data_IF_242071796894
#
_entry.id   IF_242071796894
#
_cell.length_a   1.000
_cell.length_b   1.000
_cell.length_c   1.000
_cell.angle_alpha   90.00
_cell.angle_beta   90.00
_cell.angle_gamma   90.00
#
_symmetry.space_group_name_H-M   'P 1'
#
loop_
_entity.id
_entity.type
_entity.pdbx_description
1 polymer ?
#
# COMPACT_ATOMS: atom_id res chain seq x y z
N UNK A 1 2.51 -21.74 -21.36
CA UNK A 1 3.12 -21.38 -23.36
C UNK A 1 3.02 -22.96 -24.26
N UNK A 2 2.98 -22.53 -25.42
CA UNK A 2 3.15 -23.69 -26.27
C UNK A 2 4.26 -24.66 -25.72
N UNK A 3 6.11 -24.04 -25.26
CA UNK A 3 6.97 -24.58 -25.24
C UNK A 3 6.67 -25.20 -23.75
N UNK A 4 5.81 -24.93 -23.02
CA UNK A 4 5.38 -26.08 -21.76
C UNK A 4 6.11 -24.98 -20.80
N UNK A 5 7.09 -23.67 -20.67
CA UNK A 5 7.26 -22.43 -20.20
C UNK A 5 6.48 -22.07 -19.43
N UNK A 6 6.28 -21.13 -18.04
CA UNK A 6 5.24 -21.39 -17.07
C UNK A 6 5.34 -20.18 -16.54
N UNK A 7 4.58 -18.81 -16.23
CA UNK A 7 5.18 -18.50 -14.98
C UNK A 7 3.82 -18.06 -14.19
N UNK A 8 4.30 -17.39 -12.79
CA UNK A 8 3.17 -17.37 -12.04
C UNK A 8 2.68 -16.32 -11.39
N UNK A 9 1.97 -15.65 -10.94
CA UNK A 9 1.41 -14.49 -11.23
C UNK A 9 -0.07 -14.54 -9.92
N UNK A 10 0.32 -12.98 -9.08
CA UNK A 10 -1.09 -13.17 -8.02
C UNK A 10 -1.41 -11.73 -7.94
N UNK A 11 -2.77 -11.69 -8.31
CA UNK A 11 -3.66 -10.73 -7.73
C UNK A 11 -3.80 -10.23 -6.19
N UNK A 12 -3.42 -9.13 -5.95
CA UNK A 12 -3.64 -8.90 -4.52
C UNK A 12 -4.72 -8.28 -4.39
N UNK A 13 -5.57 -8.95 -4.01
CA UNK A 13 -6.86 -8.85 -3.13
C UNK A 13 -7.29 -9.51 -2.26
N UNK A 14 -6.42 -10.03 -1.55
CA UNK A 14 -6.47 -11.37 -0.71
C UNK A 14 -7.32 -10.17 0.71
N UNK A 15 -6.93 -9.04 1.33
CA UNK A 15 -8.05 -8.74 2.56
C UNK A 15 -9.45 -8.00 1.83
N UNK A 16 -10.33 -8.51 2.79
CA UNK A 16 -11.64 -8.75 2.74
C UNK A 16 -12.35 -9.30 1.81
N UNK A 17 -12.89 -8.77 0.79
CA UNK A 17 -13.97 -9.83 -0.11
C UNK A 17 -13.08 -9.21 -1.50
N UNK A 18 -13.50 -9.71 -2.70
CA UNK A 18 -13.20 -9.41 -3.89
C UNK A 18 -12.21 -10.54 -4.97
N UNK A 19 -11.53 -11.43 -4.05
CA UNK A 19 -11.13 -12.49 -4.55
C UNK A 19 -11.39 -13.60 -5.68
N UNK A 20 -12.82 -14.08 -5.51
CA UNK A 20 -13.33 -14.65 -6.87
C UNK A 20 -13.69 -13.48 -7.50
N UNK A 21 -13.90 -12.23 -7.88
CA UNK A 21 -13.98 -11.36 -8.70
C UNK A 21 -12.83 -11.15 -9.21
N UNK A 22 -11.56 -10.91 -8.96
CA UNK A 22 -10.65 -11.23 -9.57
C UNK A 22 -10.29 -12.56 -9.99
N UNK A 23 -10.14 -13.73 -9.76
CA UNK A 23 -9.89 -14.93 -10.32
C UNK A 23 -11.16 -14.82 -11.42
N UNK A 24 -12.19 -14.59 -11.72
CA UNK A 24 -13.24 -14.73 -13.04
C UNK A 24 -12.43 -13.62 -13.80
N UNK A 25 -11.98 -12.61 -13.16
CA UNK A 25 -11.03 -10.78 -13.97
C UNK A 25 -10.34 -11.70 -14.90
N UNK A 26 -8.91 -12.29 -13.84
CA UNK A 26 -8.31 -13.36 -14.87
C UNK A 26 -8.24 -14.04 -15.87
N UNK A 27 -9.68 -14.84 -15.83
CA UNK A 27 -10.13 -15.71 -16.66
C UNK A 27 -10.55 -15.03 -18.05
N UNK A 28 -10.81 -13.61 -17.74
CA UNK A 28 -11.57 -13.44 -18.77
C UNK A 28 -10.70 -12.63 -19.59
N UNK A 29 -9.96 -12.11 -18.91
CA UNK A 29 -8.59 -11.51 -19.40
C UNK A 29 -7.54 -12.25 -20.37
N UNK A 30 -7.70 -13.37 -20.28
CA UNK A 30 -6.41 -14.11 -20.91
C UNK A 30 -7.34 -14.63 -21.95
N UNK A 31 -8.40 -14.59 -21.96
CA UNK A 31 -9.09 -15.10 -23.57
C UNK A 31 -8.43 -13.88 -24.57
N UNK A 32 -8.02 -12.79 -24.17
CA UNK A 32 -7.68 -11.58 -24.91
C UNK A 32 -6.27 -11.71 -25.02
N UNK A 33 -4.89 -12.58 -24.65
CA UNK A 33 -3.88 -12.87 -24.64
C UNK A 33 -3.47 -14.16 -25.34
N UNK A 34 -4.57 -14.94 -25.28
CA UNK A 34 -4.31 -16.66 -25.65
C UNK A 34 -3.46 -16.40 -27.59
N UNK A 35 -2.33 -16.74 -27.63
CA UNK A 35 -1.84 -16.47 -29.16
C UNK A 35 -1.01 -15.62 -29.34
N UNK A 36 -0.71 -14.74 -28.30
CA UNK A 36 0.26 -13.84 -28.33
C UNK A 36 1.66 -14.05 -27.88
N UNK A 37 2.76 -13.34 -27.94
CA UNK A 37 3.92 -13.73 -28.05
C UNK A 37 3.90 -13.13 -26.24
N UNK A 38 4.76 -14.11 -25.33
CA UNK A 38 4.56 -14.22 -23.88
C UNK A 38 5.70 -13.04 -23.85
N UNK A 39 6.84 -12.77 -24.21
CA UNK A 39 7.94 -11.84 -24.07
C UNK A 39 7.30 -10.46 -24.51
N UNK A 40 6.18 -9.91 -25.21
CA UNK A 40 5.72 -9.06 -25.55
C UNK A 40 5.21 -7.98 -24.29
N UNK A 41 5.49 -7.81 -23.32
CA UNK A 41 4.30 -7.84 -22.19
C UNK A 41 4.17 -6.32 -22.16
N UNK A 42 4.63 -5.30 -22.95
CA UNK A 42 3.88 -4.22 -23.13
C UNK A 42 3.00 -3.89 -23.78
N UNK A 43 3.40 -4.69 -25.47
CA UNK A 43 2.06 -5.23 -25.54
C UNK A 43 0.90 -5.63 -25.32
N UNK A 44 1.05 -7.15 -24.49
CA UNK A 44 -0.10 -7.57 -24.15
C UNK A 44 -0.80 -6.81 -22.77
N UNK A 45 -0.44 -5.44 -21.54
CA UNK A 45 -0.70 -4.82 -21.25
C UNK A 45 -1.26 -4.02 -21.56
N UNK A 46 -0.85 -3.39 -22.58
CA UNK A 46 -1.44 -2.35 -23.47
C UNK A 46 -2.89 -2.82 -23.97
N UNK A 47 -3.11 -3.79 -24.86
CA UNK A 47 -3.79 -5.46 -24.58
C UNK A 47 -5.31 -5.18 -24.14
N UNK A 48 -4.71 -5.38 -22.81
CA UNK A 48 -5.47 -6.20 -21.67
C UNK A 48 -6.12 -4.53 -21.10
N UNK A 49 -5.47 -3.41 -21.29
CA UNK A 49 -6.46 -2.27 -21.07
C UNK A 49 -7.35 -1.55 -21.76
N UNK A 50 -6.68 -2.26 -23.07
CA UNK A 50 -7.49 -1.08 -24.17
C UNK A 50 -8.53 -1.80 -24.58
N UNK A 51 -8.77 -3.40 -24.62
CA UNK A 51 -9.58 -4.05 -25.43
C UNK A 51 -10.45 -4.48 -23.85
N UNK A 52 -10.28 -4.09 -23.06
CA UNK A 52 -11.39 -4.44 -21.92
C UNK A 52 -12.23 -3.83 -21.94
N UNK A 53 -12.02 -2.40 -22.85
CA UNK A 53 -13.28 -1.50 -22.49
C UNK A 53 -13.15 -0.98 -20.94
N UNK A 54 -13.26 -2.13 -20.13
CA UNK A 54 -13.67 -1.23 -18.72
C UNK A 54 -12.50 -0.92 -17.81
N UNK A 55 -10.96 -1.12 -18.40
CA UNK A 55 -10.04 -1.22 -17.59
C UNK A 55 -9.81 0.66 -17.89
N UNK A 56 -10.04 1.38 -18.65
CA UNK A 56 -9.63 2.55 -18.70
C UNK A 56 -10.11 3.62 -17.53
N UNK A 57 -9.54 4.21 -16.47
CA UNK A 57 -10.26 4.66 -15.45
C UNK A 57 -10.74 3.38 -14.26
N UNK A 58 -10.47 2.08 -14.89
CA UNK A 58 -11.28 0.68 -13.92
C UNK A 58 -11.02 0.74 -12.46
N UNK A 59 -11.56 -0.12 -11.64
CA UNK A 59 -10.84 -0.19 -10.30
C UNK A 59 -10.07 -1.22 -10.22
N UNK A 60 -10.13 -1.80 -9.11
CA UNK A 60 -9.22 -2.77 -8.23
C UNK A 60 -9.40 -4.32 -9.04
N UNK A 61 -10.22 -4.38 -9.03
CA UNK A 61 -10.93 -6.37 -9.93
C UNK A 61 -10.08 -6.45 -10.93
N UNK A 62 -10.23 -5.06 -12.14
CA UNK A 62 -9.66 -4.99 -13.14
C UNK A 62 -8.20 -5.18 -13.43
N UNK A 63 -8.03 -4.05 -12.40
CA UNK A 63 -6.15 -3.63 -12.33
C UNK A 63 -5.90 -5.24 -11.55
N UNK A 64 -6.00 -5.88 -10.92
CA UNK A 64 -5.40 -7.36 -10.31
C UNK A 64 -5.75 -8.34 -11.16
N UNK A 65 -6.57 -8.38 -12.00
CA UNK A 65 -6.43 -8.82 -12.95
C UNK A 65 -5.27 -9.21 -13.84
N UNK A 66 -5.16 -7.73 -14.76
CA UNK A 66 -3.90 -7.62 -15.45
C UNK A 66 -2.64 -7.63 -14.47
N UNK A 67 -2.26 -6.92 -13.36
CA UNK A 67 -1.38 -7.33 -12.53
C UNK A 67 -0.86 -8.50 -11.88
N UNK A 68 -1.75 -9.60 -12.06
CA UNK A 68 -1.72 -11.09 -12.41
C UNK A 68 -1.32 -11.53 -13.57
N UNK A 69 -1.65 -11.23 -14.40
CA UNK A 69 -1.33 -11.62 -15.75
C UNK A 69 0.11 -11.23 -16.33
N UNK A 70 0.44 -10.03 -15.91
CA UNK A 70 1.63 -9.17 -16.06
C UNK A 70 2.63 -9.92 -15.52
N UNK A 71 2.54 -9.90 -14.14
CA UNK A 71 3.67 -10.63 -13.24
C UNK A 71 4.13 -12.12 -14.05
N UNK A 72 2.98 -13.00 -14.06
CA UNK A 72 2.95 -14.34 -14.73
C UNK A 72 4.12 -13.90 -16.04
N UNK A 73 3.89 -12.74 -17.18
CA UNK A 73 4.60 -12.71 -18.09
C UNK A 73 5.95 -12.64 -17.81
N UNK A 74 5.98 -11.53 -16.76
CA UNK A 74 7.62 -11.39 -16.16
C UNK A 74 8.31 -12.62 -16.26
N UNK A 75 7.71 -13.21 -15.00
CA UNK A 75 8.78 -14.27 -14.74
C UNK A 75 8.69 -15.28 -15.69
N UNK A 76 8.00 -15.59 -16.63
CA UNK A 76 8.17 -16.37 -17.81
C UNK A 76 9.55 -15.74 -18.83
N UNK A 77 9.11 -14.28 -19.05
CA UNK A 77 10.18 -13.41 -19.54
C UNK A 77 11.83 -13.75 -18.99
N UNK A 78 11.84 -13.35 -17.86
CA UNK A 78 12.85 -14.48 -16.19
C UNK A 78 13.68 -15.21 -16.77
N UNK A 79 12.59 -16.76 -16.81
CA UNK A 79 12.77 -18.21 -17.33
C UNK A 79 13.25 -18.18 -18.71
N UNK A 80 12.55 -17.76 -19.52
CA UNK A 80 12.71 -17.51 -20.90
C UNK A 80 14.65 -17.28 -20.52
N UNK A 81 14.91 -16.03 -20.36
CA UNK A 81 16.19 -15.47 -20.70
C UNK A 81 17.16 -16.02 -19.78
N UNK A 82 16.93 -16.98 -18.82
CA UNK A 82 17.40 -17.35 -17.42
C UNK A 82 17.97 -16.04 -16.53
N UNK A 83 17.30 -15.21 -16.37
CA UNK A 83 17.77 -14.02 -15.29
C UNK A 83 16.86 -13.68 -14.70
N UNK A 84 17.27 -13.29 -13.34
CA UNK A 84 16.15 -12.72 -12.67
C UNK A 84 15.35 -11.37 -13.27
N UNK A 85 13.99 -10.86 -12.96
CA UNK A 85 13.17 -10.29 -13.33
C UNK A 85 14.13 -8.99 -12.90
N UNK A 86 14.38 -8.47 -11.89
CA UNK A 86 15.08 -7.02 -11.65
C UNK A 86 16.24 -7.15 -13.27
N UNK A 87 16.60 -7.53 -13.48
CA UNK A 87 17.69 -7.76 -14.29
C UNK A 87 17.37 -7.41 -15.58
N UNK A 88 15.93 -7.83 -16.14
CA UNK A 88 15.21 -6.96 -16.83
C UNK A 88 14.84 -5.60 -16.84
N UNK A 89 14.62 -5.15 -15.60
CA UNK A 89 14.14 -3.94 -15.26
C UNK A 89 15.26 -2.60 -15.22
N UNK A 90 16.50 -3.66 -15.52
CA UNK A 90 17.59 -2.18 -15.24
C UNK A 90 18.25 -2.42 -14.41
N UNK A 91 18.41 -3.80 -14.10
CA UNK A 91 19.53 -4.29 -13.52
C UNK A 91 19.83 -3.77 -11.34
N UNK A 92 20.36 -4.51 -10.45
CA UNK A 92 19.90 -4.40 -9.10
C UNK A 92 20.80 -3.04 -8.82
N UNK A 93 19.87 -2.43 -8.41
CA UNK A 93 20.28 -0.90 -7.44
C UNK A 93 20.93 -1.48 -5.81
N UNK A 94 20.23 -2.21 -5.03
CA UNK A 94 20.46 -2.41 -3.93
C UNK A 94 20.81 -3.51 -3.23
N UNK A 95 21.25 -4.47 -2.87
CA UNK A 95 21.40 -5.46 -1.80
C UNK A 95 20.46 -5.60 -0.79
N UNK A 96 19.88 -4.88 -0.11
CA UNK A 96 19.12 -4.94 1.20
C UNK A 96 18.44 -3.67 0.87
N UNK A 97 16.77 -3.48 1.45
CA UNK A 97 16.35 -2.85 1.47
C UNK A 97 15.73 -2.59 3.09
N UNK A 98 15.64 -1.21 3.23
CA UNK A 98 15.33 -1.10 4.44
C UNK A 98 13.61 -1.40 4.92
N UNK A 99 13.15 -2.15 6.06
CA UNK A 99 11.52 -3.11 6.46
C UNK A 99 11.46 -2.66 7.94
N UNK A 100 10.06 -2.07 7.54
CA UNK A 100 9.52 -1.56 8.57
C UNK A 100 8.46 -3.16 9.34
N UNK A 101 8.53 -3.41 10.79
CA UNK A 101 7.18 -3.94 11.45
C UNK A 101 6.08 -3.55 11.04
N UNK A 102 5.28 -3.95 10.39
CA UNK A 102 3.73 -3.62 9.87
C UNK A 102 2.76 -4.23 11.07
N UNK A 103 1.48 -3.62 10.61
CA UNK A 103 0.27 -4.17 11.04
C UNK A 103 -0.15 -4.38 13.09
N UNK A 104 1.03 -3.94 13.56
CA UNK A 104 1.37 -4.02 15.10
C UNK A 104 -0.28 -3.77 15.87
N UNK A 105 -1.04 -2.96 15.21
CA UNK A 105 -2.34 -3.45 15.92
C UNK A 105 -2.97 -4.37 16.17
N UNK A 106 -2.28 -5.68 15.05
CA UNK A 106 -2.90 -7.28 14.93
C UNK A 106 -2.79 -7.81 16.24
N UNK A 107 -1.01 -7.39 16.36
CA UNK A 107 -0.46 -8.34 17.03
C UNK A 107 1.05 -8.42 16.40
N UNK A 108 2.21 -8.88 17.06
CA UNK A 108 3.10 -9.07 16.68
C UNK A 108 4.11 -10.34 17.64
N UNK A 109 4.65 -11.14 16.44
CA UNK A 109 5.48 -12.63 16.69
C UNK A 109 4.59 -13.37 16.63
N UNK A 110 4.39 -14.35 17.99
CA UNK A 110 3.71 -14.89 18.02
C UNK A 110 1.98 -14.81 18.90
N UNK A 111 2.19 -13.59 18.80
CA UNK A 111 1.07 -12.93 19.89
C UNK A 111 0.06 -12.41 18.36
N UNK A 112 -1.27 -12.80 17.89
CA UNK A 112 -1.99 -12.51 16.63
C UNK A 112 -3.21 -12.37 17.58
N UNK A 113 -2.95 -11.58 18.47
CA UNK A 113 -4.54 -10.91 19.10
C UNK A 113 -4.46 -9.61 19.05
N UNK A 114 -5.78 -8.93 18.34
CA UNK A 114 -6.02 -7.73 18.49
C UNK A 114 -5.24 -6.82 19.49
N UNK A 115 -4.59 -5.69 19.26
CA UNK A 115 -3.80 -4.59 20.17
C UNK A 115 -5.30 -3.58 20.71
N UNK A 116 -5.64 -3.65 21.70
CA UNK A 116 -6.36 -2.85 22.17
C UNK A 116 -6.52 -1.67 23.32
N UNK A 117 -5.71 -2.35 24.44
CA UNK A 117 -4.76 -1.54 25.72
C UNK A 117 -3.85 -0.81 25.45
N UNK A 118 -3.64 -0.01 25.81
CA UNK A 118 -2.03 0.69 25.61
C UNK A 118 -0.79 0.09 25.76
N UNK A 119 -1.35 -1.17 26.41
CA UNK A 119 0.21 -1.90 27.11
C UNK A 119 0.44 -2.80 25.76
N UNK A 120 -0.91 -3.58 24.95
CA UNK A 120 -0.91 -4.30 23.99
C UNK A 120 0.30 -3.65 22.74
N UNK A 121 -0.23 -2.63 22.43
CA UNK A 121 0.64 -1.55 21.23
C UNK A 121 2.36 -1.25 22.00
N UNK A 122 2.15 -1.22 22.87
CA UNK A 122 3.74 -0.78 23.96
C UNK A 122 4.29 -2.08 23.76
N UNK A 123 3.79 -3.17 24.20
CA UNK A 123 4.39 -4.68 23.95
C UNK A 123 4.89 -5.00 22.77
N UNK A 124 3.92 -4.47 21.77
CA UNK A 124 4.67 -5.65 20.21
C UNK A 124 5.23 -3.97 19.76
N UNK A 125 5.39 -2.94 19.82
CA UNK A 125 6.00 -2.36 19.56
C UNK A 125 7.61 -2.48 19.94
N UNK A 126 7.96 -2.91 21.35
CA UNK A 126 8.57 -2.88 22.06
C UNK A 126 9.44 -4.45 21.35
N UNK A 127 8.38 -5.73 21.28
CA UNK A 127 9.25 -6.64 20.26
C UNK A 127 9.43 -6.78 19.50
N UNK A 128 8.90 -5.75 18.16
CA UNK A 128 9.75 -5.40 16.69
C UNK A 128 10.97 -5.06 17.03
N UNK A 129 10.99 -4.06 17.98
CA UNK A 129 12.03 -3.25 17.85
C UNK A 129 13.28 -4.12 18.49
N UNK A 130 13.56 -5.12 19.27
CA UNK A 130 14.21 -6.33 20.07
C UNK A 130 14.21 -7.01 18.88
N UNK A 131 13.69 -7.51 17.82
CA UNK A 131 13.61 -8.10 16.32
C UNK A 131 14.64 -7.54 15.80
N UNK A 132 15.15 -6.38 15.67
CA UNK A 132 15.90 -4.94 14.99
C UNK A 132 15.56 -4.40 14.05
N UNK A 133 14.28 -4.21 14.11
CA UNK A 133 13.31 -3.16 13.50
C UNK A 133 13.81 -1.57 14.09
N UNK A 134 13.94 -1.15 13.11
CA UNK A 134 14.10 0.14 13.27
C UNK A 134 13.16 1.45 12.80
N UNK A 135 11.81 1.16 12.23
CA UNK A 135 10.79 1.36 11.78
C UNK A 135 9.55 0.75 12.09
N UNK A 136 8.49 0.87 12.67
CA UNK A 136 7.20 0.52 12.73
C UNK A 136 6.00 0.71 12.48
N UNK A 137 4.91 0.29 11.62
CA UNK A 137 3.68 0.64 11.65
C UNK A 137 2.74 0.66 12.12
N UNK A 138 1.27 1.46 12.79
CA UNK A 138 0.87 1.01 13.60
C UNK A 138 -0.58 1.93 13.13
N UNK A 139 -1.56 1.38 12.50
CA UNK A 139 -3.05 1.86 13.29
C UNK A 139 -3.44 1.86 14.47
N UNK A 140 -3.37 3.24 14.93
CA UNK A 140 -3.98 3.49 16.79
C UNK A 140 -5.52 3.53 16.07
N UNK A 141 -6.39 3.91 15.63
CA UNK A 141 -7.61 4.12 15.25
C UNK A 141 -8.54 2.72 15.21
N UNK A 142 -7.77 1.53 14.42
CA UNK A 142 -8.81 0.26 14.55
C UNK A 142 -9.57 -0.13 15.62
N UNK A 143 -9.10 -0.20 16.64
CA UNK A 143 -10.22 -1.23 17.68
C UNK A 143 -10.49 0.27 18.97
N UNK A 144 -11.33 0.03 19.56
CA UNK A 144 -11.85 0.98 20.64
C UNK A 144 -11.05 0.32 22.35
N UNK A 145 -10.82 0.79 23.06
CA UNK A 145 -9.85 0.19 24.47
C UNK A 145 -10.96 -1.15 24.53
N UNK A 146 -12.43 -1.39 24.74
CA UNK A 146 -13.03 -2.57 24.39
C UNK A 146 -12.44 -3.84 23.49
N UNK A 147 -12.08 -3.14 22.41
CA UNK A 147 -11.42 -4.21 21.58
C UNK A 147 -12.59 -4.58 20.30
N UNK A 148 -13.91 -3.75 20.42
CA UNK A 148 -14.37 -3.60 18.88
C UNK A 148 -13.59 -3.12 17.46
N UNK A 149 -13.77 -2.82 16.88
CA UNK A 149 -13.63 -2.52 15.87
C UNK A 149 -14.45 -0.67 15.55
N UNK A 150 -13.94 0.16 15.57
CA UNK A 150 -14.66 1.43 15.28
C UNK A 150 -15.49 1.51 14.12
N UNK A 151 -16.60 2.43 14.15
CA UNK A 151 -17.34 2.21 13.24
C UNK A 151 -17.04 3.21 12.37
N UNK A 152 -17.86 3.68 11.19
CA UNK A 152 -17.78 5.10 10.09
C UNK A 152 -18.22 6.03 10.51
N UNK A 153 -18.70 6.30 11.77
CA UNK A 153 -19.69 7.06 12.31
C UNK A 153 -19.11 8.02 13.33
N UNK A 154 -17.74 6.76 14.01
CA UNK A 154 -16.81 7.41 15.38
C UNK A 154 -15.53 8.12 14.62
N UNK A 155 -15.20 7.84 13.39
CA UNK A 155 -14.03 7.74 12.45
C UNK A 155 -14.18 9.18 11.84
N UNK A 156 -15.27 9.25 11.61
CA UNK A 156 -15.58 10.49 10.83
C UNK A 156 -15.81 11.52 11.28
N UNK A 157 -15.88 12.98 10.13
CA UNK A 157 -16.31 14.32 10.44
C UNK A 157 -15.18 15.11 11.41
N UNK A 158 -15.89 15.17 12.27
CA UNK A 158 -15.13 15.78 13.64
C UNK A 158 -15.04 14.55 14.77
N UNK A 159 -13.49 14.46 14.88
CA UNK A 159 -13.81 13.80 16.49
C UNK A 159 -14.00 14.62 17.69
N UNK A 160 -14.34 13.79 18.92
CA UNK A 160 -14.56 14.34 20.27
C UNK A 160 -13.44 14.20 20.94
N UNK A 161 -13.40 14.92 21.93
CA UNK A 161 -11.76 14.57 22.38
C UNK A 161 -11.56 13.21 23.41
N UNK A 162 -12.50 12.33 23.37
CA UNK A 162 -12.06 11.23 23.90
C UNK A 162 -11.55 10.12 22.86
N UNK A 163 -12.18 10.04 21.16
CA UNK A 163 -11.71 9.61 20.35
C UNK A 163 -9.99 10.21 20.24
N UNK A 164 -9.85 11.50 20.28
CA UNK A 164 -8.38 12.17 20.14
C UNK A 164 -7.39 11.53 21.10
N UNK A 165 -8.11 11.74 22.49
CA UNK A 165 -7.02 10.98 23.49
C UNK A 165 -6.36 9.34 23.16
N UNK A 166 -7.97 8.97 23.12
CA UNK A 166 -7.45 7.14 22.92
C UNK A 166 -6.55 7.24 21.73
N UNK A 167 -6.35 7.73 20.46
CA UNK A 167 -5.83 7.35 19.79
C UNK A 167 -4.37 8.29 20.16
N UNK A 168 -3.74 9.31 20.56
CA UNK A 168 -2.77 9.97 20.49
C UNK A 168 -2.13 9.58 22.23
N UNK A 169 -2.73 8.92 22.86
CA UNK A 169 -2.54 8.66 24.19
C UNK A 169 -1.65 7.07 23.82
N UNK A 170 -2.21 6.56 22.67
CA UNK A 170 -1.40 5.17 22.36
C UNK A 170 -0.10 5.70 21.55
N UNK A 171 -0.23 6.79 20.61
CA UNK A 171 0.96 7.12 20.04
C UNK A 171 2.14 7.35 20.92
N UNK A 172 2.18 7.73 22.07
CA UNK A 172 2.39 8.89 23.16
C UNK A 172 3.50 7.98 23.49
N UNK A 173 2.49 6.83 23.92
CA UNK A 173 3.03 5.49 25.00
C UNK A 173 4.19 4.32 23.91
N UNK A 174 3.67 4.45 22.56
CA UNK A 174 4.76 3.88 21.87
C UNK A 174 5.72 4.80 21.89
N UNK A 175 5.93 5.86 21.54
CA UNK A 175 6.95 6.54 20.93
C UNK A 175 7.77 6.55 22.28
N UNK A 176 7.38 6.51 23.73
CA UNK A 176 7.89 6.76 24.77
C UNK A 176 8.70 5.73 25.04
N UNK A 177 8.13 4.36 24.56
CA UNK A 177 8.48 3.04 24.80
C UNK A 177 9.62 2.75 24.10
N UNK A 178 9.62 3.06 22.81
CA UNK A 178 10.66 2.59 21.76
C UNK A 178 11.80 3.69 21.46
N UNK A 179 11.92 4.75 22.32
CA UNK A 179 12.64 5.70 22.13
C UNK A 179 12.42 6.78 20.62
N UNK A 180 13.57 8.03 20.60
CA UNK A 180 13.22 9.11 19.74
C UNK A 180 13.95 8.47 18.48
N UNK A 181 14.84 7.28 18.33
CA UNK A 181 15.32 7.08 16.75
C UNK A 181 15.09 5.70 16.02
N UNK A 182 13.40 5.25 16.77
CA UNK A 182 12.89 4.29 16.03
C UNK A 182 11.80 5.29 14.73
N UNK A 183 11.61 4.99 14.01
CA UNK A 183 10.81 5.66 12.96
C UNK A 183 9.16 4.91 13.23
N UNK A 184 8.20 6.42 13.48
CA UNK A 184 7.04 5.21 13.57
C UNK A 184 6.02 6.26 12.54
N UNK A 185 5.53 5.10 11.69
CA UNK A 185 4.42 5.42 10.63
C UNK A 185 3.02 5.22 11.71
N UNK A 186 2.36 6.20 11.28
CA UNK A 186 0.70 6.26 12.00
C UNK A 186 0.09 5.83 10.57
N UNK A 187 -0.87 4.65 10.27
CA UNK A 187 -1.79 4.67 9.26
C UNK A 187 -3.37 4.79 9.82
N UNK A 188 -4.40 5.33 8.64
CA UNK A 188 -5.62 4.86 9.18
C UNK A 188 -6.62 4.25 7.93
N UNK A 189 -5.50 3.79 7.73
CA UNK A 189 -6.56 2.93 5.89
C UNK A 189 -7.52 3.40 5.32
N UNK A 190 -7.47 4.75 5.04
CA UNK A 190 -8.61 5.21 4.65
C UNK A 190 -9.86 5.62 5.30
N UNK A 191 -9.72 5.06 6.57
CA UNK A 191 -11.17 4.81 7.33
C UNK A 191 -11.37 5.94 8.31
N UNK A 192 -10.78 7.40 8.39
CA UNK A 192 -10.70 8.44 8.80
C UNK A 192 -11.12 9.41 7.24
N UNK A 193 -11.84 10.46 7.39
CA UNK A 193 -12.23 11.64 6.59
C UNK A 193 -10.92 12.63 6.53
N UNK A 194 -10.89 13.89 5.96
CA UNK A 194 -9.87 14.71 5.38
C UNK A 194 -9.76 15.63 6.93
N UNK A 195 -10.64 16.15 7.33
CA UNK A 195 -11.05 16.85 8.70
C UNK A 195 -10.41 16.17 9.75
N UNK A 196 -10.53 15.06 10.06
CA UNK A 196 -10.31 13.97 11.07
C UNK A 196 -8.72 13.79 11.03
N UNK A 197 -8.22 13.50 9.70
CA UNK A 197 -7.13 12.64 9.58
C UNK A 197 -6.11 14.69 9.85
N UNK A 198 -6.58 15.75 9.67
CA UNK A 198 -5.65 16.72 10.31
C UNK A 198 -5.81 17.06 11.69
N UNK A 199 -7.33 17.05 12.14
CA UNK A 199 -7.28 16.57 13.93
C UNK A 199 -6.21 16.05 13.97
N UNK A 200 -5.97 14.52 13.49
CA UNK A 200 -4.82 13.93 14.94
C UNK A 200 -3.71 13.85 14.45
N UNK A 201 -3.18 14.41 13.18
CA UNK A 201 -1.89 14.76 12.52
C UNK A 201 -1.47 16.33 13.09
N UNK A 202 -2.46 16.93 13.43
CA UNK A 202 -1.88 18.34 14.13
C UNK A 202 -1.52 17.64 15.89
N UNK A 203 -2.21 16.68 16.34
CA UNK A 203 -1.45 16.26 17.66
C UNK A 203 -0.61 15.18 17.09
N UNK A 204 -0.51 14.61 16.40
CA UNK A 204 0.79 13.69 16.29
C UNK A 204 1.79 14.00 16.02
N UNK A 205 2.01 15.54 14.98
CA UNK A 205 3.54 16.06 15.19
C UNK A 205 4.57 16.08 16.15
N UNK A 206 4.06 16.22 17.46
CA UNK A 206 5.10 16.41 18.89
C UNK A 206 5.63 14.85 19.25
N UNK A 207 5.27 14.18 18.31
CA UNK A 207 5.94 12.54 18.07
C UNK A 207 6.71 12.16 17.32
N UNK A 208 6.80 13.21 15.89
CA UNK A 208 7.93 12.72 14.85
C UNK A 208 7.79 11.38 14.42
N UNK A 209 6.49 11.57 13.82
CA UNK A 209 6.09 10.38 12.87
C UNK A 209 6.71 10.25 11.52
N UNK A 210 7.41 9.46 10.82
CA UNK A 210 7.81 9.59 9.86
C UNK A 210 6.74 9.55 9.13
N UNK A 211 5.75 9.64 8.30
CA UNK A 211 4.66 9.87 7.72
C UNK A 211 3.21 9.44 8.00
N UNK A 212 2.63 9.82 7.51
CA UNK A 212 0.83 9.43 7.75
C UNK A 212 0.20 8.28 6.57
N UNK A 213 0.23 7.58 6.86
CA UNK A 213 -0.18 6.66 5.97
C UNK A 213 -1.75 6.38 5.45
N UNK A 214 -2.37 6.37 4.39
CA UNK A 214 -3.96 6.38 4.26
C UNK A 214 -4.70 7.22 4.90
N UNK A 215 -4.17 8.42 4.58
CA UNK A 215 -5.26 9.61 6.35
C UNK A 215 -6.38 9.57 5.54
N UNK A 216 -6.92 9.81 4.10
CA UNK A 216 -8.26 9.96 4.01
C UNK A 216 -8.66 8.71 2.67
N UNK A 217 -9.21 8.75 2.21
CA UNK A 217 -9.98 8.24 1.02
C UNK A 217 -9.21 8.33 -0.34
N UNK A 218 -8.57 7.58 -1.34
CA UNK A 218 -7.86 8.20 -1.82
C UNK A 218 -8.58 9.59 -3.31
N UNK A 219 -8.49 11.01 -2.56
CA UNK A 219 -9.22 11.48 -3.67
C UNK A 219 -7.97 12.91 -3.52
N UNK A 220 -7.47 13.26 -4.77
CA UNK A 220 -5.92 14.48 -4.89
C UNK A 220 -6.72 15.33 -4.20
N UNK A 221 -7.96 16.08 -4.28
CA UNK A 221 -8.00 17.51 -3.73
C UNK A 221 -8.45 17.15 -1.82
N UNK A 222 -8.34 15.95 -1.37
CA UNK A 222 -9.00 15.95 0.52
C UNK A 222 -7.35 15.33 0.64
N UNK A 223 -6.72 14.45 -0.39
CA UNK A 223 -5.13 14.71 0.07
C UNK A 223 -4.58 15.99 0.25
N UNK A 224 -4.67 16.31 -0.76
CA UNK A 224 -4.22 18.27 -1.08
C UNK A 224 -4.04 19.14 0.16
N UNK A 225 -5.62 18.74 1.00
CA UNK A 225 -6.25 19.80 1.74
C UNK A 225 -5.37 18.94 3.00
N UNK A 226 -5.17 17.67 3.24
CA UNK A 226 -4.58 17.25 4.51
C UNK A 226 -2.67 17.83 4.57
N UNK A 227 -2.74 17.41 3.15
CA UNK A 227 -1.06 17.60 2.93
C UNK A 227 -0.86 19.56 3.08
N UNK A 228 -1.41 20.37 2.81
CA UNK A 228 -1.58 21.57 3.00
C UNK A 228 -1.41 22.20 4.57
N UNK A 229 -2.05 21.30 5.25
CA UNK A 229 -2.72 21.81 6.91
C UNK A 229 -1.58 21.05 7.84
N UNK A 230 -0.97 19.62 7.40
CA UNK A 230 -0.03 19.08 8.30
C UNK A 230 1.43 19.34 7.40
N UNK A 231 2.46 19.76 8.31
CA UNK A 231 4.11 19.40 7.86
C UNK A 231 4.32 17.87 8.45
N UNK A 232 3.51 16.94 7.77
CA UNK A 232 4.11 15.68 8.15
C UNK A 232 4.01 14.87 6.74
N UNK A 233 4.94 14.19 6.40
CA UNK A 233 4.97 13.40 4.89
C UNK A 233 3.37 12.58 4.70
N UNK A 234 3.08 12.95 3.65
CA UNK A 234 1.81 12.19 3.21
C UNK A 234 2.11 10.64 2.21
N UNK A 235 1.43 9.74 2.57
CA UNK A 235 1.65 8.30 2.14
C UNK A 235 0.18 7.57 1.73
N UNK A 236 0.77 7.04 0.06
CA UNK A 236 -1.17 6.38 -0.14
C UNK A 236 -0.31 6.05 -1.42
N UNK A 237 -1.12 4.83 -1.46
CA UNK A 237 -1.17 4.01 -3.07
C UNK A 237 -2.04 2.50 -2.97
N UNK A 238 -2.14 1.97 -2.35
CA UNK A 238 -2.30 0.74 -1.70
C UNK A 238 -4.49 0.61 -2.57
N UNK A 239 -4.80 1.85 -3.13
CA UNK A 239 -6.23 2.00 -3.56
C UNK A 239 -5.99 2.63 -4.71
N UNK A 240 -4.42 3.39 -5.48
CA UNK A 240 -4.19 4.14 -6.14
C UNK A 240 -4.01 3.61 -7.39
N UNK A 241 -4.82 2.98 -8.50
CA UNK A 241 -4.62 2.08 -9.92
C UNK A 241 -3.78 3.05 -10.99
N UNK A 242 -2.68 2.41 -11.50
CA UNK A 242 -2.12 3.11 -12.91
C UNK A 242 -1.15 4.18 -12.67
N UNK A 243 -0.56 4.58 -13.68
CA UNK A 243 -0.06 5.63 -13.51
C UNK A 243 -0.84 7.12 -13.66
N UNK A 244 -2.51 6.72 -14.30
CA UNK A 244 -3.41 7.72 -14.62
C UNK A 244 -4.05 8.31 -13.40
N UNK A 245 -4.17 7.34 -12.52
CA UNK A 245 -4.43 6.92 -11.17
C UNK A 245 -3.33 8.33 -9.93
N UNK A 246 -2.37 8.01 -10.19
CA UNK A 246 -1.13 8.67 -9.35
C UNK A 246 -1.02 10.24 -9.76
N UNK A 247 -1.25 10.02 -11.37
CA UNK A 247 -0.88 11.55 -12.02
C UNK A 247 -0.89 12.88 -10.98
N UNK A 248 -2.56 12.69 -10.92
CA UNK A 248 -3.07 14.14 -10.35
C UNK A 248 -2.37 14.47 -8.89
N UNK A 249 -1.68 13.06 -8.21
CA UNK A 249 -1.19 13.94 -6.77
C UNK A 249 0.25 14.23 -6.71
N UNK A 250 0.96 14.14 -8.06
CA UNK A 250 2.15 14.72 -8.19
C UNK A 250 2.04 15.46 -8.52
N UNK A 251 0.89 15.99 -9.73
CA UNK A 251 0.57 17.48 -10.19
C UNK A 251 0.44 18.12 -8.97
N UNK A 252 -0.31 17.99 -8.08
CA UNK A 252 -0.51 19.03 -7.19
C UNK A 252 0.18 19.01 -6.23
N UNK A 253 1.06 18.28 -6.38
CA UNK A 253 1.84 17.84 -4.53
C UNK A 253 1.45 17.54 -3.93
N UNK A 254 0.18 16.60 -3.53
CA UNK A 254 -0.19 16.18 -2.65
C UNK A 254 0.09 15.09 -2.56
N UNK A 255 1.30 14.32 -2.49
CA UNK A 255 1.81 13.25 -1.90
C UNK A 255 3.44 13.36 -2.02
N UNK A 256 3.93 12.80 -0.37
CA UNK A 256 5.24 12.57 -0.66
C UNK A 256 6.09 11.46 -0.90
N UNK A 257 5.13 10.15 -0.64
CA UNK A 257 5.36 8.94 -0.63
C UNK A 257 4.11 7.82 -1.47
N UNK A 258 4.77 7.38 -2.45
CA UNK A 258 3.39 6.15 -3.17
C UNK A 258 3.72 5.25 -2.79
N UNK A 259 2.85 4.10 -1.96
CA UNK A 259 2.72 2.62 -2.10
C UNK A 259 2.00 1.74 -3.14
N UNK A 260 2.21 1.98 -4.17
CA UNK A 260 1.93 1.42 -5.40
C UNK A 260 1.88 -0.08 -5.28
N UNK A 261 0.58 -1.11 -5.28
CA UNK A 261 0.55 -2.72 -4.86
C UNK A 261 0.72 -2.98 -6.23
N UNK A 262 2.09 -4.09 -6.40
CA UNK A 262 2.17 -4.76 -7.81
C UNK A 262 1.20 -5.47 -8.26
N UNK A 263 0.75 -6.45 -6.96
CA UNK A 263 -0.51 -7.06 -7.74
C UNK A 263 -1.87 -6.74 -7.55
N UNK A 264 -2.06 -5.05 -8.11
CA UNK A 264 -3.19 -4.88 -8.26
C UNK A 264 -3.19 -3.27 -8.57
N UNK A 265 -1.99 -2.52 -8.97
CA UNK A 265 -1.81 -1.40 -9.56
C UNK A 265 -1.18 -1.65 -11.00
N UNK A 266 -1.51 -2.80 -11.60
CA UNK A 266 -1.52 -3.01 -13.22
C UNK A 266 -0.10 -3.74 -13.44
N UNK A 267 0.52 -4.80 -12.69
CA UNK A 267 1.72 -5.56 -12.59
C UNK A 267 3.13 -4.90 -12.27
N UNK A 268 3.94 -5.10 -13.01
CA UNK A 268 5.55 -4.95 -12.68
C UNK A 268 5.46 -3.67 -13.64
N UNK A 269 5.25 -3.98 -15.12
CA UNK A 269 5.05 -3.27 -16.44
C UNK A 269 4.68 -1.90 -15.87
N UNK A 270 3.25 -1.53 -14.66
CA UNK A 270 2.82 -0.49 -14.65
C UNK A 270 3.37 0.02 -13.73
N UNK A 271 3.41 -0.72 -12.36
CA UNK A 271 4.62 -0.34 -11.41
C UNK A 271 5.54 0.29 -11.58
N UNK A 272 6.85 -0.44 -12.35
CA UNK A 272 7.67 0.61 -13.26
C UNK A 272 7.60 1.72 -13.41
N UNK A 273 6.36 2.07 -14.39
CA UNK A 273 6.03 3.32 -15.43
C UNK A 273 5.78 4.53 -13.50
N UNK A 274 4.72 4.01 -12.74
CA UNK A 274 4.48 4.36 -11.47
C UNK A 274 6.01 5.23 -10.67
N UNK A 275 7.16 4.55 -10.73
CA UNK A 275 7.72 4.55 -9.94
C UNK A 275 8.70 5.52 -10.62
N UNK A 276 8.80 5.55 -12.16
CA UNK A 276 9.57 6.57 -12.79
C UNK A 276 9.25 7.96 -12.67
N UNK A 277 7.69 7.88 -13.23
CA UNK A 277 6.34 8.94 -13.03
C UNK A 277 6.98 9.68 -11.26
N UNK A 278 6.95 8.87 -10.31
CA UNK A 278 7.22 9.53 -9.27
C UNK A 278 8.28 10.11 -9.15
N UNK A 279 9.79 9.70 -9.36
CA UNK A 279 11.09 9.99 -9.66
C UNK A 279 10.68 11.51 -10.32
N UNK A 280 10.24 11.80 -11.41
CA UNK A 280 10.25 13.19 -11.96
C UNK A 280 9.72 14.44 -10.68
N UNK A 281 8.69 13.99 -9.99
CA UNK A 281 8.42 14.74 -8.80
C UNK A 281 9.27 14.72 -7.53
N UNK A 282 10.08 13.99 -7.41
CA UNK A 282 10.77 13.89 -6.14
C UNK A 282 9.78 12.97 -5.19
N UNK A 283 9.14 12.31 -5.69
CA UNK A 283 7.86 11.28 -4.72
C UNK A 283 8.80 9.95 -4.61
N UNK A 284 8.87 9.84 -3.03
CA UNK A 284 9.52 8.60 -2.66
C UNK A 284 8.57 7.52 -2.87
N UNK A 285 9.48 6.17 -2.84
CA UNK A 285 8.36 5.23 -3.56
C UNK A 285 8.98 3.79 -2.38
N UNK A 286 7.21 3.19 -1.78
CA UNK A 286 7.56 2.16 -1.03
C UNK A 286 6.89 1.47 -0.91
N UNK A 287 6.66 -0.21 -1.91
CA UNK A 287 5.64 -0.63 -2.57
C UNK A 287 4.87 -1.49 -1.58
N UNK A 288 3.58 -1.59 -1.18
CA UNK A 288 2.88 -1.87 -0.67
C UNK A 288 2.65 -3.48 -0.92
N UNK A 289 2.32 -4.13 0.23
CA UNK A 289 2.01 -5.53 -0.26
C UNK A 289 0.79 -6.18 1.24
N UNK A 290 -0.04 -6.79 0.38
CA UNK A 290 -0.85 -7.26 1.20
C UNK A 290 -1.23 -9.04 0.69
N UNK A 291 -0.18 -9.57 0.25
CA UNK A 291 -0.08 -10.70 -0.87
C UNK A 291 1.06 -11.89 -0.79
N UNK A 292 1.19 -13.04 -1.47
CA UNK A 292 1.90 -13.61 -1.09
C UNK A 292 3.85 -13.46 -1.44
N UNK A 293 4.50 -14.17 -1.15
CA UNK A 293 6.25 -13.82 -1.36
C UNK A 293 6.27 -13.75 -3.15
N UNK A 294 5.12 -14.21 -3.76
CA UNK A 294 5.83 -14.14 -5.30
C UNK A 294 5.85 -12.73 -5.90
#
# INVERSE_FOLDING_TARGET
TDTGLYGDGEAAIAYGVGSTAAYGMIQDLAKLIIGMNPLDTEVIWEKLYKSTFWAQNGGPIVFAGISALDIALWDIKGKYFNVPVYQLLGGKMRDKLRCYASQLQFGWGERKTPAYQIEDYVANAKKAVSEGYDAIKIDFFTFDPKGYRYSSEETTRVLDPYHVHVVIDRLAAVREAVGPDVDIIMENHSYIDAQVAVQLGEQAKKYNILFFEEPTTPNPKMNKFVCDKLNIPIAQGERIYSRWGYAPYFEDGSIQLIQPDIGNCGGLTEAKKICDLAHIYDVGVQAHVCASPL
#
